data_IF_065564688128
#
_entry.id   IF_065564688128
#
_cell.length_a   1.000
_cell.length_b   1.000
_cell.length_c   1.000
_cell.angle_alpha   90.00
_cell.angle_beta   90.00
_cell.angle_gamma   90.00
#
_symmetry.space_group_name_H-M   'P 1'
#
loop_
_entity.id
_entity.type
_entity.pdbx_description
1 polymer ?
#
# COMPACT_ATOMS: atom_id res chain seq x y z
N UNK A 1 -26.33 44.66 -5.63
CA UNK A 1 -26.41 43.02 -5.56
C UNK A 1 -26.86 42.24 -6.17
N UNK A 2 -25.22 41.65 -6.53
CA UNK A 2 -25.48 40.47 -8.23
C UNK A 2 -24.97 39.21 -7.37
N UNK A 3 -25.74 38.59 -7.09
CA UNK A 3 -25.51 36.92 -6.45
C UNK A 3 -25.02 35.84 -7.39
N UNK A 4 -23.64 35.62 -6.97
CA UNK A 4 -22.69 34.92 -7.55
C UNK A 4 -23.33 33.03 -7.48
N UNK A 5 -24.13 32.56 -8.53
CA UNK A 5 -24.39 31.06 -8.20
C UNK A 5 -23.73 30.24 -9.08
N UNK A 6 -22.33 29.11 -8.60
CA UNK A 6 -21.46 28.91 -8.76
C UNK A 6 -21.86 27.28 -8.75
N UNK A 7 -23.03 26.84 -9.60
CA UNK A 7 -23.44 25.30 -9.71
C UNK A 7 -22.26 24.88 -10.16
N UNK A 8 -21.06 24.05 -9.41
CA UNK A 8 -20.11 23.02 -10.05
C UNK A 8 -20.77 21.76 -10.43
N UNK A 9 -20.80 21.41 -11.54
CA UNK A 9 -21.04 20.61 -12.16
C UNK A 9 -20.13 20.02 -13.26
N UNK A 10 -18.96 19.35 -12.16
CA UNK A 10 -17.92 18.82 -12.61
C UNK A 10 -18.52 17.06 -12.62
N UNK A 11 -19.01 16.57 -13.75
CA UNK A 11 -18.99 15.03 -14.15
C UNK A 11 -17.57 14.41 -14.57
N UNK A 12 -16.70 13.89 -13.84
CA UNK A 12 -15.88 13.35 -15.19
C UNK A 12 -16.27 11.93 -15.94
N UNK A 13 -16.48 12.84 -16.86
CA UNK A 13 -16.87 11.50 -17.73
C UNK A 13 -15.95 10.47 -18.10
N UNK A 14 -15.99 9.22 -17.81
CA UNK A 14 -15.59 7.88 -18.44
C UNK A 14 -15.28 7.84 -20.21
N UNK A 15 -13.66 7.25 -20.00
CA UNK A 15 -13.47 6.34 -21.17
C UNK A 15 -12.42 7.32 -22.17
N UNK A 16 -11.15 7.00 -21.97
CA UNK A 16 -10.36 7.10 -22.90
C UNK A 16 -9.32 6.12 -22.62
N UNK A 17 -9.43 4.83 -23.22
CA UNK A 17 -8.25 4.02 -23.22
C UNK A 17 -7.28 4.56 -23.44
N UNK A 18 -6.21 4.79 -22.61
CA UNK A 18 -4.32 4.94 -23.16
C UNK A 18 -3.49 5.62 -22.09
N UNK A 19 -3.45 5.91 -21.22
CA UNK A 19 -2.61 6.43 -20.20
C UNK A 19 -2.77 5.73 -18.63
N UNK A 20 -1.90 4.61 -18.50
CA UNK A 20 -1.53 4.50 -16.79
C UNK A 20 -1.63 6.15 -16.04
N UNK A 21 -3.02 6.06 -15.91
CA UNK A 21 -2.96 6.84 -14.64
C UNK A 21 -2.80 6.53 -13.32
N UNK A 22 -1.61 6.66 -12.26
CA UNK A 22 -1.06 6.40 -10.81
C UNK A 22 -1.92 7.85 -10.20
N UNK A 23 -2.19 7.58 -8.98
CA UNK A 23 -2.09 8.46 -8.16
C UNK A 23 -1.41 9.04 -7.47
N UNK A 24 -0.88 10.46 -7.48
CA UNK A 24 0.13 11.11 -6.49
C UNK A 24 -0.09 10.78 -4.94
N UNK A 25 0.65 10.51 -3.84
CA UNK A 25 0.25 10.18 -2.65
C UNK A 25 0.82 11.47 -1.97
N UNK A 26 1.13 12.23 -2.47
CA UNK A 26 1.40 14.05 -1.79
C UNK A 26 0.43 14.76 -1.82
N UNK A 27 -0.37 14.56 -3.39
CA UNK A 27 -1.64 15.64 -3.63
C UNK A 27 -2.98 14.88 -3.51
N UNK A 28 -2.89 13.59 -4.32
CA UNK A 28 -3.94 12.92 -4.56
C UNK A 28 -4.29 12.70 -6.32
N UNK A 29 -3.44 13.78 -6.96
CA UNK A 29 -3.57 14.34 -8.48
C UNK A 29 -3.29 13.28 -9.50
N UNK A 30 -3.68 13.13 -10.30
CA UNK A 30 -3.83 12.15 -11.07
C UNK A 30 -2.78 12.40 -12.27
N UNK A 31 -1.49 11.39 -12.04
CA UNK A 31 -0.50 11.30 -12.88
C UNK A 31 -0.52 10.20 -14.00
N UNK A 32 0.14 11.07 -14.93
CA UNK A 32 0.74 9.82 -16.18
C UNK A 32 1.90 9.03 -16.11
N UNK A 33 1.80 7.69 -16.64
CA UNK A 33 3.02 7.24 -16.25
C UNK A 33 4.25 7.56 -16.66
N UNK A 34 3.96 8.31 -17.63
CA UNK A 34 5.33 9.24 -18.26
C UNK A 34 5.91 10.53 -17.74
N UNK A 35 5.35 10.23 -16.54
CA UNK A 35 6.14 11.91 -15.48
C UNK A 35 7.71 11.76 -15.36
N UNK A 36 8.02 12.56 -15.51
CA UNK A 36 9.80 12.23 -15.27
C UNK A 36 9.85 12.39 -13.53
N UNK A 37 8.78 12.70 -12.73
CA UNK A 37 9.22 12.83 -10.96
C UNK A 37 8.80 11.16 -11.13
N UNK A 38 9.50 10.37 -10.43
CA UNK A 38 9.20 9.12 -9.54
C UNK A 38 10.89 9.32 -8.84
N UNK A 39 9.95 8.12 -7.96
CA UNK A 39 10.81 7.68 -6.77
C UNK A 39 10.58 6.34 -6.39
N UNK A 40 11.40 5.47 -6.25
CA UNK A 40 11.67 4.23 -6.07
C UNK A 40 11.98 4.11 -4.29
N UNK A 41 10.47 3.47 -3.55
CA UNK A 41 10.71 3.45 -2.26
C UNK A 41 10.13 2.10 -1.54
N UNK A 42 10.47 1.37 -0.34
CA UNK A 42 10.47 -0.08 -0.11
C UNK A 42 9.73 -0.69 -1.08
N UNK A 43 10.49 -1.05 -2.50
CA UNK A 43 10.19 -1.96 -3.62
C UNK A 43 9.37 -1.13 -4.42
N UNK A 44 8.69 -0.10 -4.59
CA UNK A 44 7.69 0.24 -5.16
C UNK A 44 7.99 1.71 -5.69
N UNK A 45 7.69 2.31 -6.73
CA UNK A 45 7.73 2.95 -7.94
C UNK A 45 6.24 4.08 -7.49
N UNK A 46 6.61 4.92 -6.88
CA UNK A 46 5.93 6.11 -6.93
C UNK A 46 5.95 7.09 -7.80
N UNK A 47 4.55 7.75 -8.22
CA UNK A 47 5.23 9.10 -9.31
C UNK A 47 4.21 10.05 -8.99
N UNK A 48 4.84 11.22 -9.31
CA UNK A 48 4.47 12.60 -8.95
C UNK A 48 4.20 13.41 -9.74
N UNK A 49 2.82 14.51 -9.55
CA UNK A 49 2.82 15.61 -10.57
C UNK A 49 3.99 16.80 -10.66
N UNK A 50 4.86 16.98 -9.99
CA UNK A 50 5.55 17.83 -9.71
C UNK A 50 7.01 17.52 -9.19
N UNK A 51 7.89 18.45 -8.99
CA UNK A 51 9.07 18.51 -8.01
C UNK A 51 9.01 18.46 -7.19
N UNK A 52 8.15 19.90 -6.26
CA UNK A 52 7.74 19.68 -5.01
C UNK A 52 7.31 18.24 -4.05
N UNK A 53 5.83 17.77 -5.57
CA UNK A 53 5.16 16.43 -4.88
C UNK A 53 6.69 15.46 -4.24
N UNK A 54 7.40 15.49 -5.20
CA UNK A 54 8.66 14.32 -5.12
C UNK A 54 9.54 15.09 -3.68
N UNK A 55 9.78 15.97 -3.58
CA UNK A 55 10.72 16.88 -2.44
C UNK A 55 10.18 16.46 -1.23
N UNK A 56 8.84 16.75 -0.84
CA UNK A 56 7.73 16.58 0.15
C UNK A 56 7.75 14.93 0.68
N UNK A 57 7.38 14.12 -0.40
CA UNK A 57 7.56 12.60 -0.12
C UNK A 57 8.90 12.19 0.01
N UNK A 58 9.88 12.53 -0.30
CA UNK A 58 11.36 12.40 0.10
C UNK A 58 12.11 12.98 1.38
N UNK A 59 11.47 13.91 1.97
CA UNK A 59 11.52 14.04 3.01
C UNK A 59 10.44 13.54 4.31
N UNK A 60 9.05 13.14 3.93
CA UNK A 60 8.81 11.97 4.45
C UNK A 60 7.85 11.09 4.06
N UNK A 61 8.31 10.03 3.73
CA UNK A 61 7.60 9.43 2.89
C UNK A 61 6.67 8.58 3.57
N UNK A 62 6.70 7.93 4.53
CA UNK A 62 5.91 6.70 5.50
C UNK A 62 5.02 7.87 6.13
N UNK A 63 4.52 9.42 6.05
CA UNK A 63 3.86 10.23 6.36
C UNK A 63 2.67 10.21 4.95
N UNK A 64 3.05 9.63 3.96
CA UNK A 64 1.93 9.72 2.46
C UNK A 64 2.16 8.03 2.45
N UNK A 65 2.83 7.12 2.82
CA UNK A 65 2.28 5.50 2.82
C UNK A 65 1.70 4.75 4.05
N UNK A 66 1.02 5.42 5.09
CA UNK A 66 0.20 5.42 5.57
C UNK A 66 -1.04 4.64 5.65
N UNK A 67 -1.44 3.76 5.42
CA UNK A 67 -2.43 3.17 5.00
C UNK A 67 -3.42 3.25 5.80
N UNK A 68 -4.11 4.67 5.27
CA UNK A 68 -5.53 5.01 5.88
C UNK A 68 -6.31 3.73 5.12
N UNK A 69 -6.64 2.68 5.94
CA UNK A 69 -8.47 2.46 6.12
C UNK A 69 -9.05 3.03 5.07
N UNK A 70 -9.79 2.44 3.95
CA UNK A 70 -10.57 3.62 2.56
C UNK A 70 -10.75 4.56 3.51
N UNK A 71 -9.82 6.07 3.34
CA UNK A 71 -11.08 6.98 3.07
C UNK A 71 -11.88 7.72 3.13
N UNK A 72 -13.25 7.29 3.74
CA UNK A 72 -14.48 7.60 3.35
C UNK A 72 -14.09 8.96 3.73
N UNK A 73 -14.11 9.88 2.52
CA UNK A 73 -13.77 11.70 2.46
C UNK A 73 -14.68 12.05 3.74
N UNK A 74 -14.36 12.60 4.75
CA UNK A 74 -14.78 13.74 5.79
C UNK A 74 -13.15 14.51 6.12
N UNK A 75 -13.57 15.85 5.96
CA UNK A 75 -12.70 16.85 6.60
C UNK A 75 -12.56 17.14 8.13
N UNK A 76 -12.04 16.62 8.92
CA UNK A 76 -11.34 17.55 9.55
C UNK A 76 -10.90 17.04 10.97
N UNK A 77 -9.66 17.91 11.78
CA UNK A 77 -9.40 17.37 13.00
C UNK A 77 -9.85 18.72 13.99
N UNK A 78 -10.52 18.39 15.41
CA UNK A 78 -10.37 19.33 16.07
C UNK A 78 -10.32 19.04 18.11
N UNK A 79 -8.94 18.91 18.16
CA UNK A 79 -9.01 19.09 19.37
C UNK A 79 -10.03 18.74 20.86
N UNK A 80 -10.11 17.85 21.71
CA UNK A 80 -9.81 18.49 23.39
C UNK A 80 -9.53 17.63 24.15
N UNK A 81 -8.72 17.45 24.54
CA UNK A 81 -9.08 16.77 25.84
C UNK A 81 -10.04 17.30 27.06
N UNK A 82 -10.65 16.11 27.59
CA UNK A 82 -11.09 16.21 28.92
C UNK A 82 -11.81 14.80 29.65
N UNK A 83 -10.99 14.35 30.39
CA UNK A 83 -11.90 13.36 31.36
C UNK A 83 -11.84 14.19 32.58
N UNK A 84 -13.14 13.49 32.87
CA UNK A 84 -13.45 13.07 34.49
C UNK A 84 -14.05 12.30 34.67
N UNK A 85 -13.75 10.81 35.10
CA UNK A 85 -14.42 10.14 36.54
C UNK A 85 -16.08 10.14 36.36
N UNK A 86 -16.41 8.64 36.10
CA UNK A 86 -17.63 8.38 36.25
C UNK A 86 -17.57 6.54 36.81
N UNK A 87 -18.11 6.75 37.93
CA UNK A 87 -17.97 5.32 38.77
C UNK A 87 -19.12 4.70 38.44
N UNK A 88 -19.53 3.75 37.80
CA UNK A 88 -20.49 2.76 37.34
C UNK A 88 -19.99 1.57 38.13
N UNK A 89 -20.26 0.79 39.17
CA UNK A 89 -20.03 -0.13 39.66
C UNK A 89 -21.25 -1.04 39.52
N UNK A 90 -21.33 -1.91 38.45
CA UNK A 90 -22.54 -2.90 38.75
C UNK A 90 -21.90 -4.71 38.17
N UNK A 91 -21.51 -4.99 38.68
CA UNK A 91 -21.39 -6.83 38.95
C UNK A 91 -22.65 -7.15 37.97
N UNK A 92 -22.04 -7.70 37.09
CA UNK A 92 -22.89 -9.07 36.72
C UNK A 92 -22.21 -10.73 36.22
N UNK A 93 -22.66 -11.15 37.56
CA UNK A 93 -22.18 -12.31 37.39
C UNK A 93 -22.93 -13.68 36.64
N UNK A 94 -22.84 -14.33 35.87
CA UNK A 94 -23.28 -15.20 35.14
C UNK A 94 -22.92 -16.09 34.16
N UNK A 95 -22.64 -16.56 33.30
CA UNK A 95 -22.88 -17.82 32.54
C UNK A 95 -23.17 -17.87 31.01
N UNK A 96 -21.82 -18.39 30.07
CA UNK A 96 -22.08 -19.51 29.88
C UNK A 96 -20.79 -19.86 29.08
N UNK A 97 -20.22 -20.78 29.51
CA UNK A 97 -18.92 -21.68 28.90
C UNK A 97 -19.91 -22.71 27.92
N UNK A 98 -20.08 -22.37 26.92
CA UNK A 98 -20.61 -23.71 25.62
C UNK A 98 -18.97 -24.28 25.35
N UNK A 99 -18.97 -25.43 25.45
CA UNK A 99 -18.23 -26.08 24.77
C UNK A 99 -18.06 -26.52 23.03
N UNK A 100 -18.61 -24.76 22.50
CA UNK A 100 -18.55 -24.46 21.41
C UNK A 100 -16.79 -25.00 20.64
N UNK A 101 -16.85 -25.68 19.42
CA UNK A 101 -15.38 -25.58 19.11
C UNK A 101 -14.54 -24.54 18.13
N UNK A 102 -14.16 -23.57 19.36
CA UNK A 102 -13.40 -22.47 18.91
C UNK A 102 -12.87 -22.22 17.47
N UNK A 103 -13.16 -21.80 16.27
CA UNK A 103 -12.45 -22.22 15.20
C UNK A 103 -11.48 -20.87 15.50
N UNK A 104 -10.23 -22.13 15.87
CA UNK A 104 -9.17 -21.05 16.32
C UNK A 104 -8.22 -19.95 15.54
N UNK A 105 -8.77 -18.73 16.06
CA UNK A 105 -7.85 -17.56 15.26
C UNK A 105 -6.28 -18.30 15.49
N UNK A 106 -5.39 -18.56 14.76
CA UNK A 106 -4.04 -18.68 14.67
C UNK A 106 -3.54 -17.80 15.78
N UNK A 107 -2.74 -18.44 16.17
CA UNK A 107 -1.92 -17.50 17.69
C UNK A 107 -0.95 -16.73 16.60
N UNK A 108 -0.45 -15.47 17.18
CA UNK A 108 0.44 -14.71 16.12
C UNK A 108 1.51 -15.51 15.79
N UNK A 109 2.21 -16.19 17.39
CA UNK A 109 3.80 -17.34 16.78
C UNK A 109 3.25 -17.65 15.91
N UNK A 110 1.85 -18.64 15.25
CA UNK A 110 1.53 -19.75 15.01
C UNK A 110 1.81 -19.29 13.48
N UNK A 111 1.30 -18.13 13.06
CA UNK A 111 1.07 -16.92 11.93
C UNK A 111 2.36 -16.60 11.50
N UNK A 112 3.08 -16.20 12.53
CA UNK A 112 5.11 -15.84 12.60
C UNK A 112 5.69 -17.42 11.91
N UNK A 113 5.97 -18.40 12.49
CA UNK A 113 6.26 -19.60 12.32
C UNK A 113 5.79 -19.85 10.79
N UNK A 114 4.49 -19.83 10.22
CA UNK A 114 3.79 -20.35 8.88
C UNK A 114 4.33 -19.18 8.02
N UNK A 115 4.82 -17.66 8.49
CA UNK A 115 5.17 -16.90 7.61
C UNK A 115 6.68 -17.25 6.86
N UNK A 116 7.38 -17.43 8.12
CA UNK A 116 8.93 -17.81 7.92
C UNK A 116 8.81 -19.44 7.03
N UNK A 117 7.92 -20.30 7.48
CA UNK A 117 8.26 -21.16 6.67
C UNK A 117 7.65 -21.03 5.01
N UNK A 118 6.62 -20.11 4.58
CA UNK A 118 6.40 -19.63 3.05
C UNK A 118 7.63 -19.03 2.69
N UNK A 119 8.22 -18.32 3.35
CA UNK A 119 9.23 -17.36 3.02
C UNK A 119 10.53 -18.29 2.47
N UNK A 120 10.75 -19.47 3.45
CA UNK A 120 11.74 -20.33 3.40
C UNK A 120 11.64 -21.44 1.83
N UNK A 121 10.39 -21.41 2.17
CA UNK A 121 9.99 -22.36 0.55
C UNK A 121 10.20 -21.52 -0.49
N UNK A 122 9.44 -20.37 -0.38
CA UNK A 122 9.61 -19.53 -1.94
C UNK A 122 11.31 -18.97 -2.26
N UNK A 123 12.09 -18.99 -1.33
CA UNK A 123 13.81 -18.71 -1.34
C UNK A 123 14.27 -20.13 -2.09
N UNK A 124 13.35 -21.32 -1.32
CA UNK A 124 14.23 -22.85 -1.92
C UNK A 124 13.40 -22.40 -3.96
N UNK A 125 12.35 -22.06 -3.88
CA UNK A 125 12.19 -21.87 -5.29
C UNK A 125 12.61 -21.34 -5.98
N UNK A 126 13.11 -19.81 -5.74
CA UNK A 126 13.95 -19.14 -6.73
C UNK A 126 14.99 -19.91 -7.02
N UNK A 127 15.68 -19.94 -5.80
CA UNK A 127 17.13 -20.61 -6.11
C UNK A 127 16.90 -21.77 -7.28
N UNK A 128 16.40 -22.98 -7.61
CA UNK A 128 15.79 -24.40 -8.19
C UNK A 128 15.83 -23.52 -9.37
N UNK A 129 14.59 -22.15 -9.40
CA UNK A 129 14.99 -21.67 -10.80
C UNK A 129 15.81 -20.89 -11.61
N UNK A 130 15.96 -20.34 -10.83
CA UNK A 130 18.02 -19.78 -10.72
C UNK A 130 19.18 -20.92 -11.24
N UNK A 131 19.07 -21.95 -10.54
CA UNK A 131 19.95 -22.83 -11.39
C UNK A 131 19.14 -23.49 -12.59
N UNK A 132 17.90 -23.52 -12.80
CA UNK A 132 17.37 -23.74 -14.28
C UNK A 132 17.51 -22.78 -15.50
N UNK A 133 17.84 -21.71 -14.74
CA UNK A 133 17.91 -20.56 -15.97
C UNK A 133 19.27 -20.83 -16.34
N UNK A 134 20.19 -20.69 -15.12
CA UNK A 134 21.67 -21.06 -15.32
C UNK A 134 22.14 -21.89 -16.19
N UNK A 135 21.59 -23.10 -16.40
CA UNK A 135 21.40 -24.46 -17.02
C UNK A 135 21.50 -24.32 -18.42
N UNK A 136 20.27 -23.34 -18.83
CA UNK A 136 20.04 -22.80 -19.72
C UNK A 136 20.61 -22.30 -20.57
N UNK A 137 21.16 -21.18 -20.84
CA UNK A 137 22.23 -20.33 -20.74
C UNK A 137 23.88 -20.73 -20.71
N UNK A 138 24.06 -22.37 -19.99
CA UNK A 138 25.63 -22.65 -20.07
C UNK A 138 25.50 -23.30 -21.11
N UNK A 139 24.54 -24.00 -21.54
CA UNK A 139 24.51 -24.72 -22.40
C UNK A 139 24.53 -23.34 -24.30
N UNK A 140 24.31 -22.43 -23.59
CA UNK A 140 24.57 -21.37 -24.70
C UNK A 140 25.63 -20.70 -24.94
N UNK A 141 26.42 -21.03 -25.12
CA UNK A 141 28.36 -20.83 -25.54
C UNK A 141 28.24 -21.07 -27.19
N UNK A 142 27.70 -19.61 -27.07
CA UNK A 142 27.58 -19.12 -28.85
C UNK A 142 28.90 -18.10 -28.59
N UNK A 143 29.47 -18.61 -29.14
CA UNK A 143 30.77 -17.19 -29.18
C UNK A 143 30.30 -16.27 -30.41
N UNK A 144 30.63 -15.43 -29.71
CA UNK A 144 30.45 -13.87 -30.32
C UNK A 144 31.60 -13.42 -30.26
N UNK A 145 32.25 -14.02 -31.71
CA UNK A 145 33.70 -13.44 -32.08
C UNK A 145 33.48 -11.97 -32.83
N UNK A 146 34.14 -11.25 -31.82
CA UNK A 146 34.49 -9.55 -32.35
C UNK A 146 34.62 -9.45 -33.64
N UNK A 147 34.59 -8.47 -34.60
CA UNK A 147 34.79 -8.30 -35.53
C UNK A 147 36.21 -7.14 -35.22
N UNK A 148 36.81 -6.60 -36.15
CA UNK A 148 38.41 -5.98 -35.99
C UNK A 148 38.24 -4.47 -35.81
#
# INVERSE_FOLDING_TARGET
MADHDHSGTHHPDGAAAGRLVTTDPVCGMSVKMDTAFRMAYAGNTYLFCSDDCLERFQSAPERYLEPAAPAIKNPQPASSRKTPAGRYSAQHTGSVTEPGQRMGTMSHAEALRLAVQILDNLHAQIRATDEKIRALFAGSAIFVAAPP
#
